data_IF_742689206520
#
_entry.id   IF_742689206520
#
_cell.length_a   1.000
_cell.length_b   1.000
_cell.length_c   1.000
_cell.angle_alpha   90.00
_cell.angle_beta   90.00
_cell.angle_gamma   90.00
#
_symmetry.space_group_name_H-M   'P 1'
#
loop_
_entity.id
_entity.type
_entity.pdbx_description
1 polymer ?
#
# COMPACT_ATOMS: atom_id res chain seq x y z
N UNK A 1 -12.05 14.00 -6.18
CA UNK A 1 -11.79 15.41 -7.25
C UNK A 1 -12.38 16.71 -8.38
N UNK A 2 -13.77 15.17 -8.69
CA UNK A 2 -14.95 15.45 -9.61
C UNK A 2 -15.82 16.42 -8.71
N UNK A 3 -16.03 15.83 -7.97
CA UNK A 3 -17.42 16.48 -6.89
C UNK A 3 -16.67 17.94 -6.68
N UNK A 4 -15.54 18.34 -6.29
CA UNK A 4 -14.98 19.61 -5.71
C UNK A 4 -15.03 20.77 -7.46
N UNK A 5 -14.27 20.06 -8.55
CA UNK A 5 -14.32 20.69 -9.33
C UNK A 5 -15.79 21.60 -10.36
N UNK A 6 -16.92 19.96 -10.30
CA UNK A 6 -17.92 20.17 -11.02
C UNK A 6 -19.00 19.83 -10.36
N UNK A 7 -19.37 19.96 -9.21
CA UNK A 7 -19.98 19.69 -8.48
C UNK A 7 -20.85 18.38 -7.98
N UNK A 8 -22.07 18.09 -7.15
CA UNK A 8 -22.22 16.44 -6.47
C UNK A 8 -22.88 16.31 -7.79
N UNK A 9 -23.99 16.80 -8.53
CA UNK A 9 -24.29 16.47 -9.78
C UNK A 9 -23.53 15.48 -10.80
N UNK A 10 -22.41 16.27 -11.54
CA UNK A 10 -21.36 16.01 -12.13
C UNK A 10 -20.88 14.43 -11.77
N UNK A 11 -20.23 14.59 -10.44
CA UNK A 11 -20.13 12.78 -9.94
C UNK A 11 -20.73 12.34 -9.77
N UNK A 12 -22.36 12.37 -9.66
CA UNK A 12 -23.67 11.06 -9.80
C UNK A 12 -23.71 10.93 -10.65
N UNK A 13 -23.46 11.84 -11.99
CA UNK A 13 -23.38 11.19 -13.25
C UNK A 13 -22.65 10.50 -13.91
N UNK A 14 -20.87 10.96 -13.49
CA UNK A 14 -20.09 10.17 -13.35
C UNK A 14 -20.11 8.45 -13.13
N UNK A 15 -20.86 8.58 -12.15
CA UNK A 15 -20.39 7.48 -10.80
C UNK A 15 -21.92 6.24 -12.27
N UNK A 16 -22.97 6.73 -12.35
CA UNK A 16 -24.01 6.56 -12.84
C UNK A 16 -23.51 5.88 -13.81
N UNK A 17 -22.83 6.48 -15.39
CA UNK A 17 -21.85 6.14 -15.96
C UNK A 17 -21.36 5.00 -16.24
N UNK A 18 -20.41 5.31 -15.00
CA UNK A 18 -19.52 3.97 -15.17
C UNK A 18 -20.05 2.66 -14.87
N UNK A 19 -21.49 2.91 -14.08
CA UNK A 19 -22.28 1.47 -13.34
C UNK A 19 -22.89 1.07 -14.55
N UNK A 20 -23.25 2.08 -15.29
CA UNK A 20 -24.40 1.25 -16.51
C UNK A 20 -23.24 0.57 -17.51
N UNK A 21 -22.24 1.52 -17.73
CA UNK A 21 -20.85 0.85 -18.85
C UNK A 21 -20.20 -0.85 -18.30
N UNK A 22 -20.12 -1.01 -16.79
CA UNK A 22 -19.73 -2.33 -15.90
C UNK A 22 -20.55 -3.19 -16.06
N UNK A 23 -21.63 -2.70 -15.32
CA UNK A 23 -23.08 -3.98 -16.17
C UNK A 23 -23.60 -4.02 -17.32
N UNK A 24 -23.13 -3.49 -18.72
CA UNK A 24 -23.12 -4.13 -19.71
C UNK A 24 -22.15 -4.62 -20.14
N UNK A 25 -20.93 -5.11 -19.38
CA UNK A 25 -20.28 -5.77 -19.80
C UNK A 25 -20.00 -7.16 -19.01
N UNK A 26 -21.01 -7.12 -17.48
CA UNK A 26 -20.73 -8.46 -17.15
C UNK A 26 -22.43 -9.43 -17.07
N UNK A 27 -22.63 -10.39 -16.37
CA UNK A 27 -23.09 -12.07 -16.85
C UNK A 27 -24.63 -11.18 -16.04
N UNK A 28 -25.47 -11.91 -15.79
CA UNK A 28 -26.17 -11.74 -14.98
C UNK A 28 -26.42 -12.54 -13.03
N UNK A 29 -25.24 -13.49 -13.72
CA UNK A 29 -24.82 -14.13 -12.55
C UNK A 29 -23.64 -13.50 -11.57
N UNK A 30 -23.39 -12.25 -12.29
CA UNK A 30 -22.31 -11.34 -11.88
C UNK A 30 -23.05 -10.37 -11.04
N UNK A 31 -22.23 -10.15 -10.31
CA UNK A 31 -22.99 -8.81 -8.95
C UNK A 31 -22.49 -7.28 -9.17
N UNK A 32 -22.76 -6.20 -9.10
CA UNK A 32 -22.24 -5.00 -9.25
C UNK A 32 -22.97 -4.53 -7.95
N UNK A 33 -21.75 -4.31 -6.95
CA UNK A 33 -21.89 -3.55 -5.47
C UNK A 33 -21.40 -2.12 -5.41
N UNK A 34 -22.18 -1.02 -5.32
CA UNK A 34 -21.38 0.22 -4.85
C UNK A 34 -20.95 -0.21 -3.34
N UNK A 35 -20.00 0.14 -2.90
CA UNK A 35 -18.98 -0.35 -1.68
C UNK A 35 -19.02 1.27 -0.99
N UNK A 36 -18.51 2.11 -1.84
CA UNK A 36 -18.29 3.44 -0.78
C UNK A 36 -17.85 4.78 -1.88
N UNK A 37 -18.53 5.57 -1.77
CA UNK A 37 -17.94 6.87 -2.70
C UNK A 37 -17.94 6.68 -4.19
N UNK A 38 -16.95 6.18 -4.59
CA UNK A 38 -16.73 6.22 -5.96
C UNK A 38 -16.05 4.79 -6.05
N UNK A 39 -15.78 3.77 -5.04
CA UNK A 39 -15.75 2.23 -5.38
C UNK A 39 -17.02 1.70 -5.63
N UNK A 40 -16.89 0.61 -6.48
CA UNK A 40 -17.18 -0.30 -6.63
C UNK A 40 -16.75 -1.85 -6.43
N UNK A 41 -17.23 -2.84 -6.00
CA UNK A 41 -17.15 -4.77 -5.73
C UNK A 41 -17.52 -5.27 -6.61
N UNK A 42 -16.73 -5.94 -7.13
CA UNK A 42 -17.78 -7.06 -8.55
C UNK A 42 -17.35 -8.41 -8.26
N UNK A 43 -18.64 -9.05 -7.79
CA UNK A 43 -18.24 -10.52 -7.90
C UNK A 43 -18.51 -11.10 -9.03
N UNK A 44 -17.97 -12.01 -9.78
CA UNK A 44 -17.89 -12.71 -11.08
C UNK A 44 -17.59 -14.17 -10.40
N UNK A 45 -19.09 -15.12 -10.34
CA UNK A 45 -19.15 -16.29 -9.54
C UNK A 45 -18.49 -17.18 -10.84
N UNK A 46 -17.58 -18.18 -10.55
CA UNK A 46 -17.21 -19.26 -11.69
C UNK A 46 -16.55 -18.44 -13.02
N UNK A 47 -15.75 -17.58 -12.71
CA UNK A 47 -14.43 -17.30 -13.93
C UNK A 47 -13.56 -18.09 -13.76
N UNK A 48 -12.82 -18.17 -14.94
CA UNK A 48 -11.63 -19.19 -15.08
C UNK A 48 -10.92 -18.03 -14.76
N UNK A 49 -9.67 -18.43 -14.19
CA UNK A 49 -8.66 -17.76 -13.92
C UNK A 49 -8.13 -16.87 -14.88
N UNK A 50 -7.49 -17.74 -16.19
CA UNK A 50 -7.15 -17.31 -17.28
C UNK A 50 -7.99 -16.13 -17.63
N UNK A 51 -9.32 -16.08 -17.63
CA UNK A 51 -10.05 -15.74 -18.31
C UNK A 51 -10.59 -14.01 -17.39
N UNK A 52 -9.91 -14.17 -15.53
CA UNK A 52 -10.62 -13.06 -15.13
C UNK A 52 -9.79 -11.77 -15.26
N UNK A 53 -8.36 -11.87 -16.00
CA UNK A 53 -7.61 -10.18 -16.31
C UNK A 53 -8.17 -9.63 -17.58
N UNK A 54 -8.53 -10.95 -18.62
CA UNK A 54 -9.02 -10.18 -19.97
C UNK A 54 -10.61 -9.22 -19.97
N UNK A 55 -11.54 -10.33 -18.73
CA UNK A 55 -12.68 -9.73 -18.58
C UNK A 55 -12.40 -8.15 -17.47
N UNK A 56 -11.42 -8.14 -16.56
CA UNK A 56 -11.44 -6.67 -15.98
C UNK A 56 -10.77 -5.49 -16.96
N UNK A 57 -9.61 -6.23 -18.09
CA UNK A 57 -9.72 -5.59 -18.69
C UNK A 57 -10.56 -4.46 -19.85
N UNK A 58 -11.55 -6.09 -19.94
CA UNK A 58 -12.58 -5.73 -21.30
C UNK A 58 -13.54 -4.31 -20.58
N UNK A 59 -13.73 -4.24 -19.25
CA UNK A 59 -14.65 -3.49 -18.56
C UNK A 59 -13.90 -2.23 -18.26
N UNK A 60 -12.30 -2.09 -17.81
CA UNK A 60 -11.73 -1.02 -18.03
C UNK A 60 -11.95 -0.44 -18.87
N UNK A 61 -11.50 -0.24 -20.53
CA UNK A 61 -11.95 -0.13 -21.64
C UNK A 61 -12.68 0.37 -21.76
N UNK A 62 -13.57 -0.14 -21.79
CA UNK A 62 -15.12 0.04 -21.65
C UNK A 62 -15.71 1.01 -21.07
N UNK A 63 -15.27 1.17 -20.13
CA UNK A 63 -15.77 2.30 -18.94
C UNK A 63 -14.88 3.89 -19.27
N UNK A 64 -13.57 3.37 -19.56
CA UNK A 64 -13.16 4.66 -20.58
C UNK A 64 -13.41 4.91 -21.91
N UNK A 65 -13.77 4.53 -22.88
CA UNK A 65 -15.16 4.74 -23.78
C UNK A 65 -16.09 5.59 -23.64
N UNK A 66 -16.61 5.41 -22.41
CA UNK A 66 -18.03 5.91 -22.30
C UNK A 66 -17.96 6.93 -21.79
N UNK A 67 -19.11 7.96 -22.48
CA UNK A 67 -18.90 9.40 -22.57
C UNK A 67 -20.02 10.01 -20.92
N UNK A 68 -19.55 10.61 -20.59
CA UNK A 68 -20.49 11.06 -19.20
C UNK A 68 -21.93 11.96 -19.60
N UNK A 69 -23.05 11.74 -19.89
CA UNK A 69 -24.12 12.77 -20.45
C UNK A 69 -23.59 14.41 -19.63
N UNK A 70 -24.43 14.77 -20.80
CA UNK A 70 -24.09 16.13 -20.41
C UNK A 70 -23.15 16.87 -20.28
N UNK A 71 -21.79 15.53 -20.11
CA UNK A 71 -20.04 16.70 -19.22
C UNK A 71 -19.36 15.66 -20.65
N UNK A 72 -19.23 16.12 -22.22
CA UNK A 72 -18.68 15.39 -22.88
C UNK A 72 -17.15 15.33 -22.74
N UNK A 73 -16.45 16.09 -21.89
CA UNK A 73 -15.13 16.90 -21.69
C UNK A 73 -14.51 15.78 -20.34
N UNK A 74 -15.63 15.44 -19.60
CA UNK A 74 -15.17 14.12 -18.79
C UNK A 74 -14.96 12.77 -19.53
N UNK A 75 -13.70 11.87 -18.90
CA UNK A 75 -12.83 11.08 -19.14
C UNK A 75 -13.25 9.97 -17.91
N UNK A 76 -13.64 8.89 -18.18
CA UNK A 76 -13.94 8.44 -17.10
C UNK A 76 -12.94 6.75 -16.87
N UNK A 77 -12.26 6.98 -15.87
CA UNK A 77 -11.30 5.83 -15.55
C UNK A 77 -11.45 5.34 -14.38
N UNK A 78 -10.83 4.09 -14.68
CA UNK A 78 -11.17 2.69 -13.93
C UNK A 78 -9.42 2.19 -13.14
N UNK A 79 -9.35 2.01 -11.95
CA UNK A 79 -8.03 1.72 -11.44
C UNK A 79 -8.60 0.42 -10.87
N UNK A 80 -8.50 -0.81 -11.10
CA UNK A 80 -9.11 -2.38 -10.71
C UNK A 80 -7.67 -3.24 -10.28
N UNK A 81 -8.39 -3.44 -8.88
CA UNK A 81 -7.81 -4.78 -8.23
C UNK A 81 -8.19 -6.15 -8.52
N UNK A 82 -8.08 -6.89 -8.34
CA UNK A 82 -8.78 -8.37 -9.26
C UNK A 82 -8.15 -9.80 -8.28
N UNK A 83 -8.87 -10.86 -7.69
CA UNK A 83 -8.37 -11.76 -6.93
C UNK A 83 -9.20 -12.99 -7.80
N UNK A 84 -8.62 -14.09 -7.31
CA UNK A 84 -9.30 -15.03 -7.48
C UNK A 84 -9.52 -15.95 -6.08
N UNK A 85 -10.70 -15.69 -5.54
CA UNK A 85 -10.70 -16.58 -4.04
C UNK A 85 -10.63 -17.70 -3.72
N UNK A 86 -10.07 -18.59 -3.35
CA UNK A 86 -9.67 -19.82 -3.00
C UNK A 86 -11.41 -20.00 -1.84
N UNK A 87 -11.43 -21.48 -1.73
CA UNK A 87 -12.80 -21.83 -0.82
C UNK A 87 -12.37 -22.10 0.90
N UNK A 88 -11.40 -21.97 0.94
CA UNK A 88 -10.47 -22.07 1.95
C UNK A 88 -10.19 -20.34 2.63
N UNK A 89 -10.40 -19.42 1.88
CA UNK A 89 -9.84 -18.15 1.85
C UNK A 89 -11.37 -17.28 2.43
N UNK A 90 -11.48 -16.35 4.02
CA UNK A 90 -12.47 -15.37 3.98
C UNK A 90 -12.76 -14.37 3.08
N UNK A 91 -14.31 -14.17 2.78
CA UNK A 91 -14.48 -13.27 1.61
C UNK A 91 -13.93 -12.21 1.92
N UNK A 92 -13.29 -11.50 3.32
CA UNK A 92 -13.23 -10.33 3.72
C UNK A 92 -11.57 -9.91 3.51
N UNK A 93 -10.61 -10.98 3.49
CA UNK A 93 -9.45 -11.74 3.52
C UNK A 93 -9.53 -10.90 1.65
N UNK A 94 -10.42 -11.76 0.67
CA UNK A 94 -9.80 -11.38 -0.28
C UNK A 94 -10.68 -10.03 -1.36
N UNK A 95 -11.02 -9.49 -0.18
CA UNK A 95 -11.70 -8.26 -0.35
C UNK A 95 -10.62 -7.28 -0.21
N UNK A 96 -10.11 -7.65 1.04
CA UNK A 96 -8.82 -6.55 0.98
C UNK A 96 -7.45 -6.65 0.23
N UNK A 97 -7.33 -8.40 -0.32
CA UNK A 97 -6.49 -8.38 -1.42
C UNK A 97 -6.53 -7.26 -2.62
N UNK A 98 -8.31 -7.97 -2.98
CA UNK A 98 -8.82 -6.96 -4.48
C UNK A 98 -8.38 -5.43 -3.99
N UNK A 99 -8.61 -4.82 -2.63
CA UNK A 99 -8.39 -3.47 -2.54
C UNK A 99 -6.56 -3.19 -2.53
N UNK A 100 -6.31 -3.71 -1.98
CA UNK A 100 -4.66 -3.27 -2.16
C UNK A 100 -4.42 -3.39 -3.70
N UNK A 101 -4.64 -4.40 -4.88
CA UNK A 101 -3.95 -3.95 -6.08
C UNK A 101 -4.85 -3.18 -6.66
N UNK A 102 -6.11 -3.02 -6.69
CA UNK A 102 -6.76 -1.62 -7.20
C UNK A 102 -5.64 -0.52 -6.68
N UNK A 103 -5.19 -0.56 -5.30
CA UNK A 103 -4.55 0.53 -5.16
C UNK A 103 -3.32 1.06 -5.93
N UNK A 104 -2.46 -0.50 -6.40
CA UNK A 104 -1.48 -0.67 -6.89
C UNK A 104 -1.82 0.10 -8.80
N UNK A 105 -2.84 -0.79 -9.15
CA UNK A 105 -3.52 0.07 -10.18
C UNK A 105 -3.67 1.36 -10.30
N UNK A 106 -4.21 2.38 -9.19
CA UNK A 106 -4.04 3.38 -9.00
C UNK A 106 -2.74 4.61 -9.51
N UNK A 107 -2.03 4.11 -8.90
CA UNK A 107 -0.54 4.41 -9.22
C UNK A 107 0.09 4.29 -10.95
N UNK A 108 -0.74 3.57 -12.16
CA UNK A 108 -0.72 3.75 -13.13
C UNK A 108 -1.75 4.19 -13.66
N UNK A 109 -2.70 5.14 -13.03
CA UNK A 109 -3.83 5.06 -13.60
C UNK A 109 -4.61 4.74 -14.78
N UNK A 110 -5.72 4.09 -14.58
CA UNK A 110 -6.58 3.41 -15.43
C UNK A 110 -6.25 1.88 -15.76
N UNK A 111 -5.51 1.82 -14.90
CA UNK A 111 -5.07 -0.07 -15.12
C UNK A 111 -5.61 -0.94 -13.82
N UNK A 112 -5.41 -2.45 -14.54
CA UNK A 112 -5.76 -3.52 -14.04
C UNK A 112 -4.61 -4.73 -13.05
N UNK A 113 -4.59 -4.51 -12.29
CA UNK A 113 -4.06 -5.65 -11.54
C UNK A 113 -4.55 -6.84 -11.30
N UNK A 114 -3.80 -8.21 -11.34
CA UNK A 114 -4.58 -9.34 -11.10
C UNK A 114 -3.63 -9.92 -10.54
N UNK A 115 -3.55 -10.76 -9.40
CA UNK A 115 -3.25 -11.89 -8.69
C UNK A 115 -4.05 -13.31 -8.76
N UNK A 116 -2.93 -14.24 -9.06
CA UNK A 116 -3.93 -15.63 -9.08
C UNK A 116 -3.01 -16.55 -7.98
N UNK A 117 -3.99 -16.50 -6.54
CA UNK A 117 -3.67 -17.61 -5.40
C UNK A 117 -4.24 -19.12 -6.28
N UNK A 118 -2.63 -19.51 -7.20
CA UNK A 118 -2.89 -20.68 -7.51
C UNK A 118 -1.74 -20.99 -8.14
N UNK A 119 -0.74 -21.82 -8.42
CA UNK A 119 0.46 -22.36 -8.77
C UNK A 119 0.59 -21.89 -9.75
N UNK A 120 1.55 -21.14 -10.54
CA UNK A 120 1.77 -21.01 -11.95
C UNK A 120 3.46 -21.60 -11.66
N UNK A 121 4.03 -22.89 -11.96
CA UNK A 121 5.13 -23.11 -11.84
C UNK A 121 6.39 -22.39 -12.72
N UNK A 122 5.85 -21.80 -13.49
CA UNK A 122 6.94 -20.33 -13.92
C UNK A 122 7.28 -18.62 -13.54
N UNK A 123 6.10 -18.53 -12.60
CA UNK A 123 6.52 -17.23 -11.84
C UNK A 123 7.61 -17.48 -10.63
N UNK A 124 8.87 -16.90 -10.79
CA UNK A 124 9.87 -16.84 -9.85
C UNK A 124 9.16 -16.90 -8.60
N UNK A 125 9.26 -17.70 -7.37
CA UNK A 125 8.48 -17.64 -6.42
C UNK A 125 9.36 -16.43 -5.66
N UNK A 126 9.97 -15.62 -6.11
CA UNK A 126 10.80 -14.13 -5.18
C UNK A 126 9.82 -12.79 -5.21
N UNK A 127 8.79 -13.09 -5.65
CA UNK A 127 7.69 -11.95 -5.45
C UNK A 127 6.56 -11.85 -4.76
N UNK A 128 6.12 -13.10 -4.23
CA UNK A 128 5.09 -13.50 -3.63
C UNK A 128 5.90 -14.03 -1.90
N UNK A 129 6.82 -14.45 -1.91
CA UNK A 129 7.69 -14.76 -0.47
C UNK A 129 7.77 -13.04 0.22
N UNK A 130 8.18 -12.31 -0.57
CA UNK A 130 8.64 -11.33 0.11
C UNK A 130 7.88 -10.38 0.26
N UNK A 131 6.73 -10.06 0.05
CA UNK A 131 5.60 -9.78 0.55
C UNK A 131 4.84 -10.16 2.08
N UNK A 132 4.97 -11.53 2.52
CA UNK A 132 4.41 -12.14 3.49
C UNK A 132 5.73 -12.17 4.81
N UNK A 133 6.62 -11.80 4.32
CA UNK A 133 7.91 -11.61 5.12
C UNK A 133 8.08 -10.51 5.79
N UNK A 134 7.33 -9.22 5.29
CA UNK A 134 8.04 -7.87 5.82
C UNK A 134 7.10 -7.64 7.09
N UNK A 135 8.33 -6.80 8.11
CA UNK A 135 7.84 -6.86 9.32
C UNK A 135 7.56 -5.63 9.28
N UNK A 136 6.37 -4.96 10.11
CA UNK A 136 6.52 -3.95 11.13
C UNK A 136 6.35 -4.01 12.17
N UNK A 137 7.53 -2.62 12.95
CA UNK A 137 7.72 -2.67 14.14
C UNK A 137 6.69 -1.01 14.77
N UNK A 138 6.04 -2.01 15.79
CA UNK A 138 5.19 -0.72 16.57
C UNK A 138 5.42 -0.30 18.17
N UNK A 139 5.88 0.74 18.29
CA UNK A 139 6.74 1.03 19.20
C UNK A 139 5.71 2.01 19.99
N UNK A 140 5.23 1.56 20.87
CA UNK A 140 4.03 2.87 22.04
C UNK A 140 4.01 2.10 23.24
N UNK A 141 3.82 2.70 24.24
CA UNK A 141 3.62 2.75 25.47
C UNK A 141 2.64 2.06 26.19
N UNK A 142 1.51 2.22 25.32
CA UNK A 142 0.51 1.88 25.42
C UNK A 142 -0.27 0.58 24.62
N UNK A 143 -0.39 -0.49 25.04
CA UNK A 143 -0.32 -1.74 24.63
C UNK A 143 -2.41 -1.54 23.75
N UNK A 144 -3.01 -0.86 24.19
CA UNK A 144 -4.50 -0.57 23.67
C UNK A 144 -4.16 -0.34 22.16
N UNK A 145 -2.94 1.12 22.01
CA UNK A 145 -3.02 1.60 20.93
C UNK A 145 -1.80 0.65 19.77
N UNK A 146 -0.80 -0.31 20.49
CA UNK A 146 -0.15 -1.08 19.62
C UNK A 146 -0.74 -2.13 18.98
N UNK A 147 -2.31 -3.02 19.98
CA UNK A 147 -3.76 -3.49 19.55
C UNK A 147 -4.22 -3.08 18.36
N UNK A 148 -4.62 -1.88 18.34
CA UNK A 148 -5.29 -0.76 17.37
C UNK A 148 -4.48 -0.61 15.96
N UNK A 149 -3.28 -0.55 16.17
CA UNK A 149 -2.47 -0.23 14.92
C UNK A 149 -2.42 -1.68 14.49
N UNK A 150 -1.81 -2.74 15.28
CA UNK A 150 -1.61 -4.38 14.55
C UNK A 150 -2.92 -4.49 13.74
N UNK A 151 -4.21 -4.38 14.34
CA UNK A 151 -5.35 -4.40 13.94
C UNK A 151 -5.47 -4.24 12.52
N UNK A 152 -5.39 -2.59 12.52
CA UNK A 152 -5.65 -1.87 11.35
C UNK A 152 -4.14 -2.43 9.99
N UNK A 153 -2.94 -2.77 10.44
CA UNK A 153 -2.32 -3.91 9.23
C UNK A 153 -2.79 -5.04 9.46
N UNK A 154 -3.32 -5.62 10.19
CA UNK A 154 -4.15 -7.01 9.76
C UNK A 154 -3.33 -7.94 9.75
N UNK A 155 -3.41 -9.15 8.42
CA UNK A 155 -2.44 -9.98 8.41
C UNK A 155 -1.36 -9.71 7.16
N UNK A 156 -1.55 -8.84 6.75
CA UNK A 156 -0.74 -8.36 5.83
C UNK A 156 0.80 -8.44 6.19
N UNK A 157 1.02 -8.16 7.34
CA UNK A 157 2.99 -7.80 7.47
C UNK A 157 2.76 -8.54 8.79
N UNK A 158 3.94 -9.08 9.39
CA UNK A 158 4.31 -9.39 10.66
C UNK A 158 4.62 -8.41 11.62
N UNK A 159 3.82 -8.67 12.61
CA UNK A 159 4.09 -7.09 13.45
C UNK A 159 5.12 -7.59 14.80
N UNK A 160 6.30 -6.89 14.74
CA UNK A 160 6.64 -6.55 16.46
C UNK A 160 6.35 -5.40 17.13
N UNK A 161 5.92 -5.68 18.55
CA UNK A 161 6.09 -4.66 19.06
C UNK A 161 7.02 -4.52 20.63
N UNK A 162 6.91 -3.42 20.72
CA UNK A 162 8.10 -2.42 21.57
C UNK A 162 6.86 -1.75 22.33
N UNK A 163 7.31 -1.78 24.03
CA UNK A 163 6.60 -0.77 24.91
C UNK A 163 7.59 0.27 25.13
N UNK A 164 8.79 0.31 24.81
CA UNK A 164 9.39 1.92 24.60
C UNK A 164 10.42 2.16 23.81
N UNK A 165 10.92 2.83 23.53
CA UNK A 165 12.30 2.91 22.28
C UNK A 165 13.80 2.59 23.07
N UNK A 166 13.78 1.62 23.97
CA UNK A 166 14.94 1.02 24.29
C UNK A 166 14.99 -0.36 23.90
N UNK A 167 13.32 -1.24 23.96
CA UNK A 167 12.88 -2.32 23.56
C UNK A 167 13.06 -2.22 22.03
N UNK A 168 12.49 -1.03 21.10
CA UNK A 168 12.45 -0.80 19.93
C UNK A 168 13.55 -0.24 19.38
N UNK A 169 14.88 -0.14 19.46
CA UNK A 169 15.99 -0.20 19.33
C UNK A 169 16.47 -1.71 19.27
N UNK A 170 16.40 -2.10 20.14
CA UNK A 170 17.02 -3.48 20.49
C UNK A 170 16.07 -4.49 19.23
N UNK A 171 14.96 -4.61 19.19
CA UNK A 171 14.00 -5.24 18.07
C UNK A 171 14.70 -4.87 16.57
N UNK A 172 14.93 -3.82 16.50
CA UNK A 172 15.88 -3.27 15.05
C UNK A 172 16.94 -4.26 15.36
N UNK A 173 17.94 -3.66 15.99
CA UNK A 173 19.56 -4.27 15.72
C UNK A 173 19.28 -6.19 15.58
N UNK A 174 18.25 -6.56 16.00
CA UNK A 174 18.29 -8.15 16.16
C UNK A 174 17.56 -8.41 14.95
N UNK A 175 17.21 -7.57 13.71
CA UNK A 175 16.19 -8.32 12.95
C UNK A 175 16.65 -6.71 11.13
N UNK A 176 18.30 -7.02 11.63
CA UNK A 176 18.69 -6.22 10.56
C UNK A 176 18.30 -6.74 8.93
N UNK A 177 17.40 -5.01 8.17
CA UNK A 177 16.88 -5.15 6.29
C UNK A 177 15.30 -6.32 6.70
N UNK A 178 15.07 -6.81 8.17
CA UNK A 178 13.85 -7.51 7.47
C UNK A 178 12.62 -6.25 7.67
N UNK A 179 12.61 -5.56 8.75
CA UNK A 179 11.82 -4.33 9.21
C UNK A 179 11.50 -3.02 7.86
N UNK A 180 9.98 -3.60 7.43
CA UNK A 180 9.74 -2.71 6.35
C UNK A 180 9.60 -1.00 6.86
N UNK A 181 9.06 -1.26 8.03
CA UNK A 181 8.24 0.14 8.74
C UNK A 181 8.42 0.33 10.10
N UNK A 182 8.67 1.17 10.44
CA UNK A 182 8.61 1.70 11.89
C UNK A 182 7.36 3.23 12.55
N UNK A 183 6.39 1.91 13.25
CA UNK A 183 5.14 2.99 13.86
C UNK A 183 5.85 3.51 14.77
N UNK A 184 6.20 4.79 15.31
CA UNK A 184 6.87 5.26 16.43
C UNK A 184 5.81 6.51 17.04
N UNK A 185 5.38 6.14 18.61
CA UNK A 185 5.11 7.23 19.62
C UNK A 185 6.23 8.12 19.78
N UNK A 186 5.45 9.48 20.12
CA UNK A 186 6.52 10.13 20.87
C UNK A 186 6.54 10.14 22.24
N UNK A 187 5.89 10.05 23.12
CA UNK A 187 5.52 9.95 24.11
C UNK A 187 5.85 9.12 25.49
N UNK A 188 6.79 8.34 25.54
CA UNK A 188 7.41 6.67 25.95
C UNK A 188 7.63 7.14 26.67
N UNK A 189 8.25 6.25 28.09
CA UNK A 189 8.93 5.94 28.97
C UNK A 189 10.36 5.62 28.35
N UNK A 190 11.37 5.81 29.45
CA UNK A 190 13.14 5.36 29.47
C UNK A 190 13.98 6.09 28.08
N UNK A 191 13.24 6.09 26.90
CA UNK A 191 13.23 6.34 25.65
C UNK A 191 12.19 6.79 24.80
N UNK A 192 12.35 8.11 24.38
CA UNK A 192 10.75 8.64 23.64
C UNK A 192 11.19 8.53 22.14
N UNK A 193 10.27 8.73 21.26
CA UNK A 193 10.23 8.34 19.94
C UNK A 193 11.02 9.74 19.04
N UNK A 194 11.90 10.83 19.90
CA UNK A 194 12.41 11.90 19.37
C UNK A 194 14.05 10.94 19.25
N UNK A 195 14.38 10.59 20.60
CA UNK A 195 15.48 10.06 21.22
C UNK A 195 15.84 8.37 20.09
N UNK A 196 14.83 7.86 20.05
CA UNK A 196 14.52 6.50 19.28
C UNK A 196 15.33 7.34 17.78
N UNK A 197 14.41 8.68 17.02
CA UNK A 197 15.43 8.91 15.67
C UNK A 197 16.16 9.25 15.33
N UNK A 198 16.66 9.62 16.76
CA UNK A 198 17.81 10.49 16.36
C UNK A 198 19.18 9.32 16.53
N UNK A 199 18.86 8.02 17.42
CA UNK A 199 19.31 7.14 17.54
C UNK A 199 19.77 5.96 16.12
N UNK A 200 18.63 6.30 15.43
CA UNK A 200 18.42 5.26 14.02
C UNK A 200 19.08 6.12 13.15
N UNK A 201 18.63 7.60 12.87
CA UNK A 201 19.92 8.52 12.63
C UNK A 201 21.54 8.36 12.59
N UNK A 202 21.85 8.41 13.88
CA UNK A 202 23.20 8.21 14.54
C UNK A 202 24.02 6.72 13.60
N UNK A 203 23.27 5.85 13.49
CA UNK A 203 23.39 4.37 12.91
C UNK A 203 22.97 4.05 11.57
N UNK A 204 22.14 5.03 10.97
CA UNK A 204 22.03 4.86 9.64
C UNK A 204 20.96 3.95 9.07
N UNK A 205 20.15 3.57 10.23
CA UNK A 205 19.34 2.67 10.45
C UNK A 205 18.35 3.49 9.57
N UNK A 206 17.96 4.40 9.65
CA UNK A 206 16.53 5.14 9.04
C UNK A 206 16.58 5.78 7.44
N UNK A 207 18.08 5.32 6.73
CA UNK A 207 18.10 5.37 5.47
C UNK A 207 17.45 4.23 4.88
N UNK A 208 17.36 3.20 5.37
CA UNK A 208 16.94 1.86 5.06
C UNK A 208 15.45 1.60 5.52
N UNK A 209 15.01 1.97 6.84
CA UNK A 209 13.96 1.68 7.78
C UNK A 209 13.01 2.88 7.74
N UNK A 210 11.94 3.35 7.00
CA UNK A 210 11.10 4.30 7.14
C UNK A 210 10.32 4.55 8.75
N UNK A 211 10.30 5.64 8.83
CA UNK A 211 9.82 5.86 10.04
C UNK A 211 8.29 6.57 10.00
N UNK A 212 6.95 6.02 10.75
CA UNK A 212 6.21 6.84 10.41
C UNK A 212 6.05 7.50 12.26
N UNK A 213 5.96 8.78 12.57
CA UNK A 213 5.59 9.19 13.74
C UNK A 213 3.58 9.69 14.30
N UNK A 214 3.69 8.48 15.27
CA UNK A 214 2.16 8.50 15.35
C UNK A 214 2.24 9.15 17.14
N UNK A 215 1.28 10.34 17.10
CA UNK A 215 1.74 10.97 18.26
C UNK A 215 -0.02 12.04 18.67
N UNK A 216 -0.53 11.94 20.07
CA UNK A 216 -1.42 12.76 19.89
C UNK A 216 -0.94 14.63 20.14
N UNK A 217 0.58 14.53 20.13
CA UNK A 217 0.78 16.20 20.14
C UNK A 217 0.42 16.43 18.46
N UNK A 218 0.59 17.31 18.69
CA UNK A 218 -0.40 18.43 17.53
C UNK A 218 0.51 19.47 17.44
N UNK A 219 1.56 19.90 18.24
CA UNK A 219 2.50 21.22 18.16
C UNK A 219 3.18 21.15 16.62
N UNK A 220 3.42 22.14 16.56
CA UNK A 220 3.18 22.15 14.99
C UNK A 220 5.35 21.94 14.76
N UNK A 221 5.48 22.26 16.05
CA UNK A 221 7.48 22.31 16.20
C UNK A 221 7.38 20.76 16.56
N UNK A 222 6.81 19.69 17.29
CA UNK A 222 7.08 18.68 17.15
C UNK A 222 6.76 17.46 15.83
N UNK A 223 5.89 17.96 15.20
CA UNK A 223 6.02 17.99 13.80
C UNK A 223 6.87 18.17 12.69
N UNK A 224 7.59 19.48 13.37
CA UNK A 224 8.96 19.46 12.32
C UNK A 224 10.03 18.78 12.71
N UNK A 225 10.34 18.83 14.17
CA UNK A 225 11.45 18.15 15.10
C UNK A 225 11.68 16.74 14.20
N UNK A 226 10.15 15.91 13.87
CA UNK A 226 10.28 14.63 13.35
C UNK A 226 10.25 14.75 12.27
N UNK A 227 10.69 15.47 11.02
CA UNK A 227 10.70 15.77 9.85
C UNK A 227 12.56 16.09 10.23
N UNK A 228 12.53 16.80 10.72
CA UNK A 228 14.51 17.85 11.08
C UNK A 228 14.97 15.96 11.17
N UNK A 229 14.61 15.11 12.17
CA UNK A 229 15.05 14.62 12.58
C UNK A 229 15.32 12.97 11.64
N UNK A 230 14.12 13.27 10.44
CA UNK A 230 14.22 12.25 9.53
C UNK A 230 13.02 10.99 9.17
N UNK A 231 11.95 11.69 9.91
CA UNK A 231 10.98 10.66 10.14
C UNK A 231 10.03 11.07 8.40
N UNK A 232 9.42 9.74 8.23
CA UNK A 232 8.97 9.66 6.57
C UNK A 232 7.57 9.89 6.43
N UNK A 233 6.93 10.35 7.80
CA UNK A 233 5.74 10.81 8.12
C UNK A 233 5.66 11.03 9.05
N UNK A 234 4.11 11.78 9.70
CA UNK A 234 3.23 11.96 11.20
C UNK A 234 2.27 12.03 11.02
N UNK A 235 1.20 11.34 11.81
CA UNK A 235 0.07 11.08 11.95
C UNK A 235 -0.29 11.43 13.35
N UNK A 236 -1.34 12.34 13.67
CA UNK A 236 -2.09 12.81 14.88
C UNK A 236 -2.94 11.94 15.15
N UNK A 237 -3.08 11.61 16.76
CA UNK A 237 -4.61 10.82 17.13
C UNK A 237 -5.36 12.00 17.15
N UNK A 238 -6.84 12.04 17.44
CA UNK A 238 -7.40 10.60 16.84
C UNK A 238 -7.29 10.63 15.08
N UNK A 239 -7.15 9.40 14.61
CA UNK A 239 -6.34 9.31 13.03
C UNK A 239 -8.05 8.63 11.97
N UNK A 240 -8.43 8.85 11.21
CA UNK A 240 -8.88 7.52 10.53
C UNK A 240 -8.18 6.33 10.50
N UNK A 241 -8.42 4.88 10.38
CA UNK A 241 -7.86 3.58 10.23
C UNK A 241 -7.20 3.78 8.68
N UNK A 242 -8.44 3.90 7.70
CA UNK A 242 -8.03 3.68 6.29
C UNK A 242 -7.37 4.69 5.74
N UNK A 243 -6.68 5.75 6.64
CA UNK A 243 -5.59 7.07 6.20
C UNK A 243 -4.76 6.65 6.52
N UNK A 244 -4.61 5.87 7.98
CA UNK A 244 -3.37 5.54 7.90
C UNK A 244 -2.97 4.48 7.40
N UNK A 245 -3.93 3.32 7.52
CA UNK A 245 -3.50 2.14 6.42
C UNK A 245 -2.85 2.71 5.30
N UNK A 246 -3.10 3.41 4.71
CA UNK A 246 -2.56 3.97 3.15
C UNK A 246 -1.42 4.53 3.28
N UNK A 247 -1.20 5.52 3.80
CA UNK A 247 0.61 5.97 4.47
C UNK A 247 1.05 4.87 4.89
N UNK A 248 0.77 3.99 5.67
CA UNK A 248 1.66 3.00 6.18
C UNK A 248 2.05 2.05 4.86
N UNK A 249 1.22 1.66 3.80
CA UNK A 249 1.35 1.18 2.58
C UNK A 249 2.31 1.86 1.74
N UNK A 250 1.74 3.37 1.30
CA UNK A 250 1.97 4.07 0.33
C UNK A 250 4.05 4.13 0.68
N UNK A 251 4.08 4.52 2.01
CA UNK A 251 5.73 4.54 2.63
C UNK A 251 6.45 3.39 2.31
N UNK A 252 5.78 2.06 2.64
CA UNK A 252 6.96 0.80 2.75
C UNK A 252 6.74 0.60 1.25
N UNK A 253 5.86 0.92 0.22
CA UNK A 253 6.29 1.06 -1.24
C UNK A 253 7.06 1.72 -2.04
N UNK A 254 7.35 2.72 -1.20
CA UNK A 254 8.54 4.30 -1.88
C UNK A 254 9.77 3.62 -1.40
N UNK A 255 9.51 3.07 -0.46
CA UNK A 255 11.04 2.64 0.27
C UNK A 255 11.50 1.59 -0.45
N UNK A 256 10.66 0.43 -0.60
CA UNK A 256 10.56 -0.54 -1.63
C UNK A 256 11.39 -0.68 -2.69
N UNK A 257 10.69 0.70 -3.59
CA UNK A 257 11.03 1.17 -5.02
C UNK A 257 12.45 1.43 -4.98
N UNK A 258 12.67 2.07 -3.87
CA UNK A 258 14.04 3.49 -3.76
C UNK A 258 15.10 1.94 -3.46
N UNK A 259 15.11 1.18 -3.00
CA UNK A 259 16.27 0.02 -2.49
C UNK A 259 15.74 -0.73 -3.92
N UNK A 260 14.98 -0.95 -4.34
CA UNK A 260 15.30 -1.69 -5.26
C UNK A 260 16.08 -0.96 -6.96
N UNK A 261 15.77 0.54 -6.96
CA UNK A 261 16.84 0.96 -8.01
C UNK A 261 17.91 1.21 -7.38
N UNK A 262 18.74 1.42 -6.20
CA UNK A 262 19.40 2.03 -5.72
C UNK A 262 20.58 0.07 -5.91
N UNK A 263 19.77 -1.16 -5.81
CA UNK A 263 20.22 -2.30 -6.07
C UNK A 263 20.44 -2.48 -7.50
N UNK A 264 20.13 -2.36 -8.33
CA UNK A 264 19.85 -1.74 -9.97
C UNK A 264 20.82 -1.18 -9.76
N UNK A 265 21.17 0.13 -9.67
CA UNK A 265 22.20 0.91 -10.00
C UNK A 265 23.70 0.17 -9.47
N UNK A 266 24.25 -0.10 -8.05
CA UNK A 266 25.26 -0.73 -7.82
C UNK A 266 24.90 -2.13 -8.78
N UNK A 267 24.55 -3.05 -9.07
CA UNK A 267 24.99 -4.21 -9.72
C UNK A 267 25.30 -3.65 -11.26
N UNK A 268 24.57 -2.33 -12.24
CA UNK A 268 24.84 -1.81 -13.23
C UNK A 268 26.94 -1.43 -12.89
N UNK A 269 27.32 -0.68 -12.00
CA UNK A 269 28.52 -0.19 -11.77
C UNK A 269 29.36 -1.05 -11.67
N UNK A 270 28.78 -2.44 -10.97
CA UNK A 270 29.58 -3.43 -10.49
C UNK A 270 29.72 -3.98 -12.08
N UNK A 271 29.33 -4.16 -12.67
CA UNK A 271 29.27 -4.95 -14.02
C UNK A 271 30.21 -4.16 -15.20
N UNK A 272 30.11 -2.43 -15.12
CA UNK A 272 31.08 -1.68 -16.24
C UNK A 272 32.40 -1.72 -15.04
N UNK A 273 32.23 -1.98 -14.10
CA UNK A 273 34.13 -1.95 -13.75
C UNK A 273 34.93 -3.36 -13.88
N UNK A 274 33.67 -4.50 -13.80
CA UNK A 274 34.10 -5.70 -14.12
C UNK A 274 34.91 -6.01 -15.84
N UNK A 275 33.64 -5.15 -16.88
CA UNK A 275 33.86 -5.03 -18.09
C UNK A 275 35.24 -4.22 -18.62
N UNK A 276 35.24 -3.07 -17.84
CA UNK A 276 36.71 -2.08 -17.86
C UNK A 276 38.22 -3.15 -17.74
N UNK A 277 37.71 -3.59 -16.64
CA UNK A 277 38.95 -4.55 -16.31
C UNK A 277 39.15 -5.59 -17.02
N UNK A 278 38.27 -6.40 -17.91
CA UNK A 278 38.54 -7.29 -18.70
C UNK A 278 39.40 -6.67 -20.29
N UNK A 279 39.21 -5.74 -20.21
CA UNK A 279 39.63 -4.47 -21.65
C UNK A 279 41.06 -3.96 -21.42
N UNK A 280 41.39 -4.64 -20.31
CA UNK A 280 42.82 -4.16 -20.14
C UNK A 280 43.65 -4.94 -19.85
N UNK A 281 43.30 -6.14 -19.70
CA UNK A 281 43.93 -7.16 -19.61
C UNK A 281 44.36 -8.12 -20.81
#
# INVERSE_FOLDING_TARGET
IYNDTYGHHAGDMTLQAAAEAIRGCIRQSDTLIRYGGDEFLLILPNIPADCLKKKLEQIRSRVYATSVPGYSHLHLSLSIGGVMQSASEPVEAAIRHADRLMYQSKNHKNAVTVEFVGEDPNVPEAESSELEQQQVLIVDDSAMNRMILAEILGSDYHILEASNGEEGMEVLRQNPGNIALVLLDINMPIMNGFEVLTAMNRSHIIEDVPVIMISSEDAESSIRRAYELGASDYVNRPFDAKVVYQRIINTIQLYAKQRRLSAMVADQVSQKEKRSQMMIG
#
